data_IF_689065325068
#
_entry.id   IF_689065325068
#
_cell.length_a   1.000
_cell.length_b   1.000
_cell.length_c   1.000
_cell.angle_alpha   90.00
_cell.angle_beta   90.00
_cell.angle_gamma   90.00
#
_symmetry.space_group_name_H-M   'P 1'
#
loop_
_entity.id
_entity.type
_entity.pdbx_description
1 polymer ?
#
# COMPACT_ATOMS: atom_id res chain seq x y z
N UNK A 1 0.18 44.06 55.51
CA UNK A 1 -0.32 42.75 54.76
C UNK A 1 -0.53 42.94 53.38
N UNK A 2 -0.09 42.85 52.44
CA UNK A 2 -0.49 42.50 50.80
C UNK A 2 -0.19 41.12 50.34
N UNK A 3 -1.53 40.63 49.13
CA UNK A 3 -0.42 39.62 49.10
C UNK A 3 -0.47 39.79 47.76
N UNK A 4 0.88 38.70 47.17
CA UNK A 4 1.24 38.49 46.02
C UNK A 4 0.33 38.05 45.62
N UNK A 5 -0.10 37.90 44.19
CA UNK A 5 -0.93 37.08 43.26
C UNK A 5 0.25 36.97 42.26
N UNK A 6 0.33 35.05 42.22
CA UNK A 6 0.97 34.65 41.20
C UNK A 6 0.11 34.16 39.86
N UNK A 7 0.04 34.76 38.99
CA UNK A 7 -0.62 34.99 37.84
C UNK A 7 0.21 33.21 37.52
N UNK A 8 -0.34 31.83 37.52
CA UNK A 8 0.18 30.90 36.11
C UNK A 8 -0.51 30.65 35.34
N UNK A 9 0.35 31.08 34.42
CA UNK A 9 0.05 30.82 32.97
C UNK A 9 0.55 29.39 32.64
N UNK A 10 -0.87 28.55 32.53
CA UNK A 10 -1.10 27.58 31.42
C UNK A 10 -0.54 27.36 30.16
N UNK A 11 0.57 27.60 29.69
CA UNK A 11 0.73 27.14 28.22
C UNK A 11 0.35 25.77 27.96
N UNK A 12 -0.47 25.93 26.71
CA UNK A 12 -1.10 24.51 25.93
C UNK A 12 0.01 24.53 25.11
N UNK A 13 0.35 23.01 25.65
CA UNK A 13 1.41 22.19 25.06
C UNK A 13 0.28 21.71 23.79
N UNK A 14 0.75 22.07 22.61
CA UNK A 14 0.06 21.62 21.32
C UNK A 14 1.07 20.53 21.07
N UNK A 15 0.98 19.40 21.03
CA UNK A 15 1.96 18.29 21.24
C UNK A 15 1.18 17.59 19.56
N UNK A 16 1.77 18.23 18.29
CA UNK A 16 1.61 17.93 16.67
C UNK A 16 1.73 16.20 17.17
N UNK A 17 0.19 15.67 17.00
CA UNK A 17 -0.22 14.14 16.43
C UNK A 17 0.59 14.24 15.58
N UNK A 18 1.69 13.68 15.24
CA UNK A 18 2.09 13.23 13.68
C UNK A 18 1.85 11.92 13.80
N UNK A 19 0.56 11.44 12.96
CA UNK A 19 0.50 10.25 12.36
C UNK A 19 1.44 9.83 11.95
N UNK A 20 2.06 8.96 12.25
CA UNK A 20 3.06 8.18 11.84
C UNK A 20 2.96 7.49 10.56
N UNK A 21 1.70 7.13 10.56
CA UNK A 21 1.19 5.66 9.16
C UNK A 21 0.21 6.41 8.35
N UNK A 22 0.70 5.85 6.95
CA UNK A 22 0.15 6.05 6.13
C UNK A 22 -0.91 5.59 5.49
N UNK A 23 -1.72 6.05 4.04
CA UNK A 23 -2.37 5.69 2.98
C UNK A 23 -2.31 6.20 1.82
N UNK A 24 -2.45 5.75 0.65
CA UNK A 24 -2.43 6.62 -0.69
C UNK A 24 -3.88 7.34 -0.66
N UNK A 25 -3.53 8.47 -0.58
CA UNK A 25 -4.53 9.77 -1.02
C UNK A 25 -4.99 9.73 -2.54
N UNK A 26 -3.80 9.14 -3.36
CA UNK A 26 -4.67 8.54 -4.66
C UNK A 26 -3.22 8.75 -5.85
N UNK A 27 -3.22 8.67 -7.09
CA UNK A 27 -2.49 8.46 -8.05
C UNK A 27 -2.71 10.00 -8.99
N UNK A 28 -1.41 9.98 -9.74
CA UNK A 28 -1.22 10.32 -11.01
C UNK A 28 -1.07 9.59 -12.47
N UNK A 29 -1.76 9.32 -13.31
CA UNK A 29 -1.35 9.29 -14.89
C UNK A 29 -1.23 10.13 -15.97
N UNK A 30 -0.78 9.99 -16.28
CA UNK A 30 -0.04 10.99 -17.84
C UNK A 30 -0.93 12.63 -17.22
N UNK A 31 -0.46 12.82 -16.17
CA UNK A 31 -1.26 14.45 -15.52
C UNK A 31 -2.56 14.27 -14.95
N UNK A 32 -3.08 13.51 -14.95
CA UNK A 32 -4.56 12.83 -14.57
C UNK A 32 -4.82 12.59 -12.82
N UNK A 33 -5.26 13.34 -12.07
CA UNK A 33 -5.34 12.95 -11.18
C UNK A 33 -6.25 12.19 -10.48
N UNK A 34 -6.37 10.91 -9.62
CA UNK A 34 -7.43 10.32 -9.37
C UNK A 34 -7.47 10.02 -7.82
N UNK A 35 -8.42 9.96 -7.42
CA UNK A 35 -8.71 9.84 -5.26
C UNK A 35 -8.27 8.36 -5.12
N UNK A 36 -7.74 8.28 -4.11
CA UNK A 36 -7.27 6.64 -3.56
C UNK A 36 -8.61 6.90 -2.22
N UNK A 37 -8.61 5.55 -1.46
CA UNK A 37 -8.93 5.67 -0.24
C UNK A 37 -8.81 6.02 0.72
N UNK A 38 -8.88 7.14 0.88
CA UNK A 38 -8.78 8.23 2.50
C UNK A 38 -10.07 7.45 3.50
N UNK A 39 -9.39 6.73 4.78
CA UNK A 39 -9.91 6.64 5.80
C UNK A 39 -10.84 7.30 6.42
N UNK A 40 -11.00 8.52 6.63
CA UNK A 40 -12.10 9.29 6.73
C UNK A 40 -13.68 8.85 6.22
N UNK A 41 -13.52 8.31 5.02
CA UNK A 41 -14.67 7.85 4.47
C UNK A 41 -16.00 6.93 4.94
N UNK A 42 -14.99 6.21 6.29
CA UNK A 42 -15.86 5.97 7.46
C UNK A 42 -16.98 6.76 7.99
N UNK A 43 -16.68 8.03 8.52
CA UNK A 43 -17.13 9.05 9.00
C UNK A 43 -18.22 9.99 8.63
N UNK A 44 -18.30 9.76 6.89
CA UNK A 44 -19.33 9.77 6.30
C UNK A 44 -20.78 9.19 6.58
N UNK A 45 -21.90 10.04 6.88
CA UNK A 45 -23.23 9.56 6.65
C UNK A 45 -23.47 8.30 5.46
N UNK A 46 -24.18 7.14 5.72
CA UNK A 46 -24.27 5.96 4.92
C UNK A 46 -24.45 6.39 3.36
N UNK A 47 -23.62 6.14 2.42
CA UNK A 47 -24.21 6.16 1.01
C UNK A 47 -23.83 7.89 0.77
N UNK A 48 -23.30 8.13 1.47
CA UNK A 48 -22.64 10.04 1.19
C UNK A 48 -21.17 9.79 0.63
N UNK A 49 -20.40 9.11 1.05
CA UNK A 49 -19.31 8.94 0.98
C UNK A 49 -18.26 8.81 -0.59
N UNK A 50 -17.64 9.99 -0.77
CA UNK A 50 -17.06 10.12 -1.97
C UNK A 50 -16.75 8.53 -3.17
N UNK A 51 -16.98 8.75 -4.18
CA UNK A 51 -16.66 7.52 -5.18
C UNK A 51 -15.51 7.81 -5.24
N UNK A 52 -14.56 6.65 -4.87
CA UNK A 52 -12.55 6.83 -5.61
C UNK A 52 -12.82 5.30 -6.30
N UNK A 53 -11.47 5.43 -6.76
CA UNK A 53 -11.22 4.32 -7.17
C UNK A 53 -10.10 3.31 -6.17
N UNK A 54 -9.78 4.02 -5.00
CA UNK A 54 -9.36 3.24 -4.16
C UNK A 54 -10.47 2.35 -3.00
N UNK A 55 -10.29 1.38 -3.00
CA UNK A 55 -10.74 0.11 -2.07
C UNK A 55 -11.05 0.22 -0.46
N UNK A 56 -12.31 1.17 -0.25
CA UNK A 56 -12.96 1.38 1.27
C UNK A 56 -11.87 0.70 2.54
N UNK A 57 -11.33 0.58 3.07
CA UNK A 57 -11.07 -0.59 4.44
C UNK A 57 -11.13 0.55 6.07
N UNK A 58 -11.05 -0.40 6.54
CA UNK A 58 -11.38 -0.48 8.39
C UNK A 58 -10.22 0.12 8.90
N UNK A 59 -9.32 0.75 8.53
CA UNK A 59 -7.79 1.45 8.80
C UNK A 59 -7.91 2.36 9.02
N UNK A 60 -8.90 3.62 10.07
CA UNK A 60 -9.19 4.69 10.09
C UNK A 60 -7.84 4.68 11.66
N UNK A 61 -7.47 4.00 12.19
CA UNK A 61 -5.93 3.87 12.71
C UNK A 61 -4.38 4.30 11.94
N UNK A 62 -4.84 4.34 10.49
CA UNK A 62 -3.90 4.07 9.55
C UNK A 62 -2.98 2.58 9.74
N UNK A 63 -3.16 1.74 10.33
CA UNK A 63 -2.82 0.71 10.86
C UNK A 63 -2.20 -0.13 9.79
N UNK A 64 -1.95 -1.53 10.07
CA UNK A 64 -1.67 -2.34 9.31
C UNK A 64 -2.17 -3.99 9.23
N UNK A 65 -1.72 -4.54 8.53
CA UNK A 65 -2.04 -5.98 8.45
C UNK A 65 -1.02 -6.90 8.99
N UNK A 66 -1.10 -7.14 10.26
CA UNK A 66 0.17 -7.98 10.89
C UNK A 66 0.02 -9.75 10.27
N UNK A 67 1.36 -10.26 10.49
CA UNK A 67 1.21 -11.56 9.83
C UNK A 67 0.59 -13.00 10.39
N UNK A 68 -0.08 -12.57 11.77
CA UNK A 68 -1.52 -13.51 11.98
C UNK A 68 -2.23 -13.39 11.38
N UNK A 69 -3.08 -12.64 10.39
CA UNK A 69 -3.71 -12.21 9.94
C UNK A 69 -3.31 -12.85 7.89
N UNK A 70 -2.51 -13.06 7.90
CA UNK A 70 -2.11 -13.44 6.70
C UNK A 70 -3.06 -14.48 5.77
N UNK A 71 -3.73 -15.00 6.50
CA UNK A 71 -4.51 -16.26 6.17
C UNK A 71 -5.80 -15.57 6.14
N UNK A 72 -6.22 -14.76 5.88
CA UNK A 72 -7.48 -13.82 6.40
C UNK A 72 -7.68 -13.11 4.74
N UNK A 73 -8.79 -12.55 4.29
CA UNK A 73 -9.27 -11.56 3.12
C UNK A 73 -8.05 -10.14 3.37
N UNK A 74 -8.04 -10.05 4.72
CA UNK A 74 -8.02 -8.93 4.90
C UNK A 74 -6.28 -8.14 4.49
N UNK A 75 -5.67 -9.37 4.13
CA UNK A 75 -4.13 -9.21 3.99
C UNK A 75 -4.17 -8.87 2.58
N UNK A 76 -5.66 -9.29 1.39
CA UNK A 76 -5.48 -8.76 0.17
C UNK A 76 -5.85 -7.00 0.04
N UNK A 77 -6.35 -6.26 0.28
CA UNK A 77 -6.93 -5.41 0.10
C UNK A 77 -7.00 -3.90 1.15
N UNK A 78 -6.21 -4.77 2.59
CA UNK A 78 -6.73 -4.00 3.95
C UNK A 78 -7.63 -4.48 4.47
N UNK A 79 -7.94 -4.63 5.98
CA UNK A 79 -9.20 -4.85 6.62
C UNK A 79 -10.23 -4.64 6.60
N UNK A 80 -11.18 -5.63 5.99
CA UNK A 80 -12.46 -6.01 5.21
C UNK A 80 -12.72 -4.14 4.13
N UNK A 81 -11.54 -4.74 2.94
CA UNK A 81 -11.96 -3.74 2.01
C UNK A 81 -13.09 -4.07 1.20
N UNK A 82 -13.61 -3.19 1.09
CA UNK A 82 -14.76 -3.37 -0.61
C UNK A 82 -14.27 -2.38 -1.40
N UNK A 83 -15.13 -2.60 -2.64
CA UNK A 83 -14.37 -2.05 -3.85
C UNK A 83 -14.69 -1.21 -3.80
N UNK A 84 -13.66 0.05 -4.97
CA UNK A 84 -14.26 0.81 -4.93
C UNK A 84 -14.76 1.31 -6.20
N UNK A 85 -15.43 2.68 -6.35
CA UNK A 85 -16.56 3.02 -7.75
C UNK A 85 -16.08 3.44 -8.78
N UNK A 86 -14.87 3.81 -8.81
CA UNK A 86 -14.46 4.61 -10.02
C UNK A 86 -13.12 3.60 -10.61
N UNK A 87 -12.59 3.81 -11.82
CA UNK A 87 -11.48 3.53 -12.10
C UNK A 87 -9.88 4.33 -12.58
N UNK A 88 -8.59 4.44 -12.27
CA UNK A 88 -7.81 4.90 -13.11
C UNK A 88 -7.80 4.31 -14.36
N UNK A 89 -7.87 5.70 -15.27
CA UNK A 89 -7.32 5.38 -16.60
C UNK A 89 -5.96 5.08 -17.08
N UNK A 90 -5.51 3.77 -17.73
CA UNK A 90 -4.60 3.53 -18.04
C UNK A 90 -4.07 3.47 -18.89
N UNK A 91 -2.84 3.30 -20.22
CA UNK A 91 -2.57 2.06 -21.13
C UNK A 91 -1.45 1.51 -20.74
N UNK A 92 -1.47 0.06 -21.39
CA UNK A 92 -0.27 -0.88 -20.62
C UNK A 92 0.91 -0.09 -21.14
N UNK A 93 1.90 -0.14 -20.08
CA UNK A 93 3.50 0.74 -20.16
C UNK A 93 3.72 2.12 -19.50
N UNK A 94 2.35 2.35 -19.13
CA UNK A 94 2.14 4.10 -18.62
C UNK A 94 2.93 3.61 -17.52
N UNK A 95 3.33 4.99 -16.74
CA UNK A 95 3.88 5.50 -15.47
C UNK A 95 2.77 5.73 -14.46
N UNK A 96 2.12 4.91 -13.65
CA UNK A 96 1.74 5.44 -12.59
C UNK A 96 2.31 6.32 -11.16
N UNK A 97 1.97 7.06 -10.60
CA UNK A 97 2.84 7.72 -9.88
C UNK A 97 1.48 7.16 -8.35
N UNK A 98 2.05 6.82 -7.15
CA UNK A 98 1.07 6.92 -6.02
C UNK A 98 1.35 7.79 -4.61
N UNK A 99 0.66 8.75 -4.17
CA UNK A 99 1.10 9.79 -3.80
C UNK A 99 0.17 8.73 -2.03
N UNK A 100 1.39 9.05 -1.33
CA UNK A 100 1.18 8.34 0.32
C UNK A 100 0.95 10.01 1.21
N UNK A 101 -0.05 9.76 1.68
CA UNK A 101 0.11 11.04 2.58
C UNK A 101 1.32 11.41 3.78
N UNK A 102 1.79 10.11 4.44
CA UNK A 102 2.75 10.64 5.16
C UNK A 102 3.55 9.14 5.51
N UNK A 103 4.52 9.29 5.45
CA UNK A 103 5.50 7.70 5.64
C UNK A 103 6.68 8.13 6.63
N UNK A 104 6.47 7.28 7.81
CA UNK A 104 8.15 7.33 8.98
C UNK A 104 9.33 6.66 8.29
N UNK A 105 10.26 7.63 9.19
CA UNK A 105 11.68 7.14 8.31
C UNK A 105 12.11 6.16 8.53
N UNK A 106 11.55 5.51 10.18
CA UNK A 106 11.69 4.08 10.70
C UNK A 106 11.39 3.08 10.26
N UNK A 107 10.07 3.09 9.48
CA UNK A 107 9.25 2.45 8.68
C UNK A 107 10.12 1.80 7.46
N UNK A 108 11.57 1.24 7.06
CA UNK A 108 11.82 1.46 5.77
C UNK A 108 11.52 -0.25 5.87
N UNK A 109 11.18 -0.28 4.71
CA UNK A 109 10.86 -1.76 3.83
C UNK A 109 10.44 -2.22 2.22
N UNK A 110 10.33 -2.80 1.91
CA UNK A 110 9.97 -3.34 0.63
C UNK A 110 9.16 -2.24 -0.02
N UNK A 111 8.40 -1.96 -1.46
CA UNK A 111 7.38 -1.51 -1.91
C UNK A 111 7.20 -2.81 -2.87
N UNK A 112 6.15 -3.72 -3.08
CA UNK A 112 5.72 -4.39 -3.73
C UNK A 112 4.18 -4.15 -4.74
N UNK A 113 4.21 -4.35 -5.75
CA UNK A 113 3.00 -4.31 -6.90
C UNK A 113 2.57 -5.70 -7.44
N UNK A 114 1.09 -5.59 -7.39
CA UNK A 114 0.52 -6.70 -8.15
C UNK A 114 -0.55 -6.13 -8.57
N UNK A 115 -1.00 -7.34 -9.67
CA UNK A 115 -2.48 -7.24 -10.32
C UNK A 115 -3.05 -8.17 -10.54
N UNK A 116 -4.60 -7.83 -10.42
CA UNK A 116 -5.42 -9.12 -10.32
C UNK A 116 -6.51 -8.52 -11.48
N UNK A 117 -7.12 -9.62 -12.59
CA UNK A 117 -8.06 -9.62 -13.45
C UNK A 117 -9.73 -8.68 -12.11
N UNK A 118 -9.95 -7.86 -12.67
CA UNK A 118 -11.28 -7.16 -12.31
C UNK A 118 -13.08 -7.73 -12.53
N UNK A 119 -13.89 -8.37 -12.31
CA UNK A 119 -14.85 -8.62 -12.93
C UNK A 119 -16.28 -8.59 -12.03
N UNK A 120 -16.07 -7.27 -11.10
CA UNK A 120 -16.92 -6.66 -10.36
C UNK A 120 -17.10 -7.29 -9.12
N UNK A 121 -16.39 -7.97 -8.41
CA UNK A 121 -16.04 -8.35 -6.71
C UNK A 121 -16.52 -7.39 -6.35
N UNK A 122 -16.79 -7.60 -5.27
CA UNK A 122 -16.95 -6.69 -4.14
C UNK A 122 -16.12 -6.77 -3.10
N UNK A 123 -15.43 -7.52 -2.99
CA UNK A 123 -14.34 -8.02 -1.64
C UNK A 123 -13.22 -8.41 -2.40
N UNK A 124 -12.23 -8.85 -1.50
CA UNK A 124 -10.38 -8.78 -2.15
C UNK A 124 -10.21 -10.40 -2.12
N UNK A 125 -11.10 -11.02 -1.39
CA UNK A 125 -11.01 -12.36 -0.94
C UNK A 125 -10.66 -13.29 -2.22
N UNK A 126 -11.40 -13.40 -3.30
CA UNK A 126 -11.70 -14.09 -4.27
C UNK A 126 -10.67 -13.76 -5.51
N UNK A 127 -9.65 -12.52 -4.97
CA UNK A 127 -8.75 -11.74 -5.88
C UNK A 127 -7.59 -12.75 -6.27
N UNK A 128 -6.78 -13.03 -7.57
CA UNK A 128 -5.93 -13.70 -7.34
C UNK A 128 -4.60 -12.65 -8.36
N UNK A 129 -3.87 -12.72 -7.26
CA UNK A 129 -2.95 -11.71 -7.33
C UNK A 129 -1.56 -11.82 -8.62
N UNK A 130 -0.97 -11.71 -9.43
CA UNK A 130 0.14 -11.64 -10.09
C UNK A 130 1.48 -10.36 -10.08
N UNK A 131 2.53 -10.96 -8.93
CA UNK A 131 3.30 -9.52 -8.75
C UNK A 131 4.03 -9.26 -9.88
N UNK A 132 4.06 -7.96 -10.33
CA UNK A 132 4.67 -7.77 -11.51
C UNK A 132 5.62 -6.53 -11.38
N UNK A 133 6.21 -6.41 -10.13
CA UNK A 133 7.12 -5.28 -9.58
C UNK A 133 7.32 -5.12 -8.23
N UNK A 134 8.18 -5.14 -7.63
CA UNK A 134 9.33 -5.15 -6.37
C UNK A 134 10.19 -4.29 -6.35
N UNK A 135 10.61 -3.66 -5.23
CA UNK A 135 11.96 -3.15 -5.01
C UNK A 135 12.22 -2.79 -3.15
N UNK A 136 13.06 -2.93 -3.00
CA UNK A 136 13.84 -2.90 -1.68
C UNK A 136 15.10 -2.41 -1.28
N UNK A 137 16.35 -2.48 -1.18
CA UNK A 137 17.17 -1.87 -1.19
C UNK A 137 17.49 -0.96 -2.38
N UNK A 138 17.68 0.20 -2.09
CA UNK A 138 18.49 0.74 -3.17
C UNK A 138 19.81 0.85 -3.50
N UNK A 139 20.85 0.76 -2.31
CA UNK A 139 22.11 1.47 -1.58
C UNK A 139 22.23 0.73 -0.61
N UNK A 140 24.16 0.16 -0.23
CA UNK A 140 23.80 0.38 1.36
C UNK A 140 22.49 0.02 2.08
N UNK A 141 22.28 0.78 3.17
CA UNK A 141 20.93 0.36 3.99
C UNK A 141 19.75 1.68 4.04
N UNK A 142 20.11 2.35 2.56
CA UNK A 142 19.25 2.65 1.82
C UNK A 142 17.87 2.08 0.69
N UNK A 143 16.20 2.14 1.79
CA UNK A 143 15.53 1.33 1.34
C UNK A 143 14.39 2.25 0.46
N UNK A 144 13.55 1.84 -0.22
CA UNK A 144 12.71 1.94 -1.38
C UNK A 144 11.66 2.76 -0.63
N UNK A 145 11.62 3.20 0.62
CA UNK A 145 10.65 4.11 0.88
C UNK A 145 11.60 5.07 2.11
N UNK A 146 12.76 5.09 1.65
CA UNK A 146 13.80 6.36 1.95
C UNK A 146 13.44 6.89 0.68
N UNK A 147 13.36 6.86 -0.41
CA UNK A 147 13.29 7.52 -1.67
C UNK A 147 11.98 7.94 -1.82
N UNK A 148 11.42 7.16 -1.46
CA UNK A 148 9.70 7.71 -1.26
C UNK A 148 9.38 8.79 -0.34
N UNK A 149 10.18 8.80 0.46
CA UNK A 149 10.14 10.40 1.33
C UNK A 149 10.60 11.54 1.13
N UNK A 150 11.59 10.69 0.76
CA UNK A 150 12.66 12.23 0.04
C UNK A 150 11.83 12.51 -1.45
N UNK A 151 11.08 11.77 -2.09
CA UNK A 151 10.29 12.01 -2.94
C UNK A 151 8.62 12.71 -2.90
N UNK A 152 8.19 13.21 -1.76
CA UNK A 152 7.38 14.17 -1.11
C UNK A 152 6.33 12.69 -1.08
N UNK A 153 6.58 11.73 -0.26
CA UNK A 153 5.90 10.37 -0.09
C UNK A 153 5.34 9.80 -1.72
N UNK A 154 6.07 9.87 -2.70
CA UNK A 154 5.78 9.49 -3.98
C UNK A 154 6.59 8.34 -4.22
N UNK A 155 5.67 7.38 -4.33
CA UNK A 155 6.96 6.06 -5.67
C UNK A 155 5.91 6.33 -6.94
N UNK A 156 6.73 5.31 -7.99
CA UNK A 156 6.36 5.08 -8.89
C UNK A 156 6.26 3.83 -9.48
N UNK A 157 5.78 2.89 -10.52
CA UNK A 157 5.61 1.64 -11.05
C UNK A 157 5.20 1.54 -12.68
N UNK A 158 5.80 0.91 -13.36
CA UNK A 158 5.00 1.05 -15.01
C UNK A 158 4.36 0.25 -14.94
N UNK A 159 2.51 0.63 -15.57
CA UNK A 159 1.89 -1.10 -15.64
C UNK A 159 2.65 -1.61 -17.17
N UNK A 160 2.63 -3.14 -17.02
CA UNK A 160 3.29 -3.72 -18.25
C UNK A 160 2.90 -3.56 -19.34
N UNK A 161 3.65 -3.69 -20.78
CA UNK A 161 3.97 -3.33 -21.18
C UNK A 161 3.04 -3.80 -22.69
N UNK A 162 2.58 -5.41 -22.41
CA UNK A 162 2.43 -6.40 -23.00
C UNK A 162 0.91 -6.56 -22.44
N UNK A 163 0.65 -6.10 -21.00
CA UNK A 163 -0.51 -6.69 -20.48
C UNK A 163 -1.74 -6.07 -21.05
N UNK A 164 -2.72 -7.21 -21.17
CA UNK A 164 -3.99 -7.15 -22.22
C UNK A 164 -4.81 -5.84 -21.41
N UNK A 165 -5.36 -5.54 -22.39
CA UNK A 165 -6.48 -4.55 -22.32
C UNK A 165 -7.41 -4.84 -21.25
N UNK A 166 -8.32 -4.51 -20.33
CA UNK A 166 -8.88 -5.01 -19.18
C UNK A 166 -9.51 -4.27 -18.25
N UNK A 167 -10.01 -4.60 -17.26
CA UNK A 167 -10.41 -4.08 -16.23
C UNK A 167 -9.37 -4.88 -15.12
N UNK A 168 -8.67 -4.24 -14.08
CA UNK A 168 -7.51 -5.01 -13.00
C UNK A 168 -8.09 -3.73 -11.60
N UNK A 169 -7.44 -4.41 -10.52
CA UNK A 169 -7.47 -4.49 -9.41
C UNK A 169 -5.71 -4.08 -9.38
N UNK A 170 -5.01 -2.91 -9.14
CA UNK A 170 -3.91 -2.87 -8.67
C UNK A 170 -3.69 -2.91 -6.81
N UNK A 171 -2.67 -3.88 -6.74
CA UNK A 171 -2.68 -3.98 -4.70
C UNK A 171 -0.98 -3.32 -4.72
N UNK A 172 -0.96 -2.03 -4.30
CA UNK A 172 0.57 -1.48 -3.87
C UNK A 172 0.57 -1.72 -2.51
N UNK A 173 1.96 -2.04 -2.37
CA UNK A 173 2.07 -2.64 -0.77
C UNK A 173 3.42 -2.18 -0.61
N UNK A 174 3.44 -1.08 0.98
CA UNK A 174 5.04 -1.11 1.77
C UNK A 174 4.96 -2.41 2.43
N UNK A 175 5.75 -2.80 3.25
CA UNK A 175 6.02 -3.73 4.20
C UNK A 175 6.55 -3.01 5.45
N UNK A 176 6.46 -2.42 6.30
CA UNK A 176 7.90 -1.96 7.17
C UNK A 176 7.85 -2.90 8.17
N UNK A 177 9.44 -3.10 8.40
CA UNK A 177 9.85 -3.88 8.77
C UNK A 177 10.94 -3.70 10.16
N UNK A 178 10.31 -2.45 10.71
CA UNK A 178 11.24 -2.11 12.15
C UNK A 178 10.74 -3.02 13.17
N UNK A 179 9.83 -3.53 13.33
CA UNK A 179 9.46 -4.66 14.13
C UNK A 179 9.48 -6.13 13.37
N UNK A 180 10.30 -6.28 12.13
CA UNK A 180 9.95 -7.97 11.54
C UNK A 180 10.82 -8.62 12.18
N UNK A 181 12.51 -8.27 12.97
CA UNK A 181 13.24 -9.35 13.61
C UNK A 181 12.32 -10.18 14.91
N UNK A 182 10.75 -10.10 15.16
CA UNK A 182 10.15 -10.48 16.51
C UNK A 182 9.06 -11.20 15.05
N UNK A 183 8.90 -12.26 15.82
CA UNK A 183 7.56 -12.85 15.40
C UNK A 183 6.20 -12.04 15.35
N UNK A 184 5.55 -11.92 14.31
CA UNK A 184 4.46 -11.11 13.91
C UNK A 184 4.67 -9.60 14.12
N UNK A 185 6.30 -9.27 13.89
CA UNK A 185 6.65 -7.65 13.79
C UNK A 185 6.46 -6.65 12.61
N UNK A 186 6.41 -7.73 11.41
CA UNK A 186 6.22 -6.77 10.37
C UNK A 186 4.84 -6.10 10.03
N UNK A 187 4.66 -5.06 9.50
CA UNK A 187 3.07 -4.60 9.01
C UNK A 187 3.20 -4.09 7.75
N UNK A 188 2.15 -4.66 7.09
CA UNK A 188 1.59 -4.91 5.52
C UNK A 188 1.11 -3.68 5.55
N UNK A 189 1.19 -2.89 4.68
CA UNK A 189 0.25 -1.84 4.34
C UNK A 189 -0.49 -2.18 2.79
N UNK A 190 -1.48 -2.99 2.31
CA UNK A 190 -2.17 -2.98 1.10
C UNK A 190 -2.54 -1.89 0.93
N UNK A 191 -3.05 -1.35 -0.16
CA UNK A 191 -3.54 -0.41 -0.61
C UNK A 191 -4.35 -0.57 -1.96
N UNK A 192 -5.33 -0.88 -2.29
CA UNK A 192 -6.27 -1.58 -3.76
C UNK A 192 -6.98 -0.31 -4.60
N UNK A 193 -6.65 0.18 -5.93
CA UNK A 193 -7.04 1.09 -6.89
C UNK A 193 -7.40 -0.05 -8.17
N UNK A 194 -8.94 0.37 -8.26
CA UNK A 194 -9.41 -0.31 -9.59
C UNK A 194 -8.29 0.65 -10.88
N UNK A 195 -8.31 -0.42 -11.62
CA UNK A 195 -7.41 0.00 -12.95
C UNK A 195 -8.39 -0.27 -14.25
N UNK A 196 -8.64 0.83 -15.17
CA UNK A 196 -8.84 0.52 -16.61
C UNK A 196 -8.03 -0.06 -17.44
N UNK A 197 -7.77 -0.29 -18.05
CA UNK A 197 -6.47 -0.80 -18.96
C UNK A 197 -6.38 -0.43 -20.09
N UNK A 198 -6.39 0.26 -21.22
CA UNK A 198 -6.03 0.27 -22.40
C UNK A 198 -5.14 0.12 -23.02
N UNK A 199 -5.11 -0.46 -24.48
CA UNK A 199 -3.74 -0.50 -25.04
C UNK A 199 -3.65 -1.89 -25.97
N UNK A 200 -2.83 -2.32 -26.97
CA UNK A 200 -2.63 -3.54 -27.34
C UNK A 200 -2.09 -4.77 -26.92
N UNK A 201 -1.91 -4.96 -26.17
CA UNK A 201 -1.28 -5.92 -25.06
C UNK A 201 -2.08 -7.01 -25.05
N UNK A 202 -1.40 -8.37 -24.93
CA UNK A 202 -2.01 -9.70 -25.28
C UNK A 202 -2.09 -10.30 -23.97
N UNK A 203 -0.84 -10.13 -23.04
CA UNK A 203 -0.78 -11.14 -21.81
C UNK A 203 -2.01 -10.71 -20.97
N UNK A 204 -2.57 -11.77 -20.78
CA UNK A 204 -2.62 -11.84 -19.37
C UNK A 204 -2.10 -12.20 -18.18
N UNK A 205 -2.36 -11.74 -16.69
CA UNK A 205 -2.06 -12.58 -15.27
C UNK A 205 -2.68 -14.05 -15.65
N UNK A 206 -1.84 -15.24 -15.38
CA UNK A 206 -2.50 -16.20 -15.35
C UNK A 206 -2.11 -17.01 -14.27
N UNK A 207 -2.59 -17.66 -13.56
CA UNK A 207 -2.10 -18.48 -12.07
C UNK A 207 -1.94 -17.62 -10.76
N UNK A 208 -2.42 -16.43 -10.64
CA UNK A 208 -2.43 -15.83 -9.54
C UNK A 208 -2.43 -16.17 -8.35
N UNK A 209 -2.05 -15.70 -7.63
CA UNK A 209 -2.00 -16.13 -5.95
C UNK A 209 -3.67 -15.63 -5.40
N UNK A 210 -4.11 -16.31 -4.78
CA UNK A 210 -4.98 -15.48 -3.94
C UNK A 210 -4.48 -14.54 -2.36
N UNK A 211 -5.79 -13.44 -2.08
CA UNK A 211 -4.57 -12.80 -1.07
C UNK A 211 -4.61 -13.62 0.41
N UNK A 212 -4.82 -14.67 0.35
CA UNK A 212 -4.53 -15.46 2.08
C UNK A 212 -3.36 -15.81 1.93
N UNK A 213 -2.50 -16.34 0.54
CA UNK A 213 -1.35 -17.29 0.19
C UNK A 213 -0.36 -15.95 -0.17
N UNK A 214 -0.75 -15.30 0.06
CA UNK A 214 0.31 -14.37 -0.52
C UNK A 214 1.57 -14.24 0.33
N UNK A 215 1.71 -14.60 1.71
CA UNK A 215 2.68 -14.23 2.33
C UNK A 215 2.39 -15.43 3.72
N UNK A 216 3.56 -15.35 3.70
CA UNK A 216 3.41 -16.89 5.49
C UNK A 216 4.69 -16.01 6.62
N UNK A 217 3.93 -16.30 7.71
CA UNK A 217 4.12 -15.26 8.86
C UNK A 217 5.65 -15.85 9.14
N UNK A 218 6.36 -17.03 8.17
CA UNK A 218 7.82 -17.51 8.61
C UNK A 218 8.35 -17.10 7.62
N UNK A 219 7.89 -16.63 6.23
CA UNK A 219 9.03 -15.84 5.08
C UNK A 219 10.18 -15.54 5.49
N UNK A 220 10.93 -15.37 5.35
CA UNK A 220 12.84 -14.70 5.10
C UNK A 220 12.29 -13.15 5.21
N UNK A 221 11.68 -12.83 4.50
CA UNK A 221 11.33 -11.43 3.82
C UNK A 221 10.39 -10.77 5.33
N UNK A 222 9.70 -11.71 5.83
CA UNK A 222 8.32 -10.87 6.82
C UNK A 222 9.37 -11.34 8.34
N UNK A 223 9.86 -12.44 8.59
CA UNK A 223 10.87 -12.42 9.73
C UNK A 223 12.18 -12.01 9.66
N UNK A 224 12.40 -10.27 9.59
CA UNK A 224 13.81 -10.10 9.07
C UNK A 224 14.17 -8.81 9.87
N UNK A 225 15.71 -9.07 10.52
CA UNK A 225 15.84 -8.37 11.19
C UNK A 225 16.81 -7.76 10.43
N UNK A 226 16.18 -5.88 10.13
CA UNK A 226 16.81 -4.91 9.53
C UNK A 226 17.83 -4.38 10.20
N UNK A 227 18.49 -4.84 11.53
CA UNK A 227 19.35 -3.72 12.48
C UNK A 227 21.00 -4.85 12.38
N UNK A 228 20.86 -5.59 11.22
CA UNK A 228 22.00 -7.03 11.29
C UNK A 228 22.28 -6.25 9.96
N UNK A 229 23.64 -6.96 9.48
CA UNK A 229 24.36 -6.89 8.26
C UNK A 229 23.33 -7.37 7.05
N UNK A 230 23.16 -7.00 6.29
CA UNK A 230 22.39 -7.89 5.02
C UNK A 230 22.81 -7.13 3.47
N UNK A 231 22.83 -7.51 2.62
CA UNK A 231 23.29 -7.44 0.78
C UNK A 231 22.21 -7.19 0.32
N UNK A 232 21.40 -8.39 0.76
CA UNK A 232 20.00 -8.09 -0.17
C UNK A 232 18.60 -8.15 1.00
N UNK A 233 17.52 -8.16 0.23
CA UNK A 233 15.80 -8.65 1.10
C UNK A 233 15.36 -9.71 0.24
N UNK A 234 15.12 -10.58 1.17
CA UNK A 234 14.33 -12.17 0.43
C UNK A 234 13.09 -11.51 0.18
N UNK A 235 12.65 -11.10 -0.70
CA UNK A 235 11.07 -10.86 -1.34
C UNK A 235 10.10 -11.84 -0.54
N UNK A 236 9.07 -11.69 -0.14
CA UNK A 236 7.81 -12.58 0.05
C UNK A 236 6.85 -12.67 -0.97
N UNK A 237 6.29 -13.87 -0.78
CA UNK A 237 5.04 -14.41 -1.70
C UNK A 237 5.55 -14.22 -3.18
N UNK A 238 4.59 -14.63 -4.50
CA UNK A 238 5.10 -15.14 -5.09
C UNK A 238 6.23 -14.60 -6.55
N UNK A 239 6.78 -15.37 -7.43
CA UNK A 239 7.45 -14.85 -8.04
C UNK A 239 7.35 -14.02 -8.95
N UNK A 240 7.77 -12.91 -9.22
CA UNK A 240 8.15 -12.06 -10.28
C UNK A 240 6.98 -12.04 -11.52
N UNK A 241 5.82 -11.57 -12.36
CA UNK A 241 5.39 -12.01 -13.14
C UNK A 241 5.73 -11.30 -14.08
N UNK A 242 7.08 -11.84 -14.93
CA UNK A 242 7.71 -11.01 -15.87
C UNK A 242 7.22 -11.07 -17.32
N UNK A 243 6.44 -12.48 -17.92
CA UNK A 243 5.66 -12.68 -19.06
C UNK A 243 4.68 -11.12 -19.78
N UNK A 244 4.70 -10.57 -19.11
CA UNK A 244 3.56 -8.94 -19.63
C UNK A 244 4.85 -7.68 -19.84
N UNK A 245 6.02 -7.68 -19.06
CA UNK A 245 6.84 -6.66 -19.35
C UNK A 245 7.64 -6.69 -20.83
#
# INVERSE_FOLDING_TARGET
>A
MRPFSAILSLGACIIPLVSAHGFVSGVTVNGVWTAGADPVWYYYPSGTSPATAGWNSLNQDLGFVEPANFGTADIACHKSATAGKNFINVNAGDTIKLYWNTWPDSHKGPIINYLAPYNGQTTAGSLSWSKFSQSAIVSGTTWVTDTLIANNFTTSTVIPRNLKAGNYVLRHEIIALHGAGSDNGAQNYPQCLNLKVGGSGTVSPSGGTVGSSLYKRTDAGILFNLYTSYTSYPYPGPALWTAAN
#
